data_IF_039683252034
#
_entry.id   IF_039683252034
#
_cell.length_a   1.000
_cell.length_b   1.000
_cell.length_c   1.000
_cell.angle_alpha   90.00
_cell.angle_beta   90.00
_cell.angle_gamma   90.00
#
_symmetry.space_group_name_H-M   'P 1'
#
loop_
_entity.id
_entity.type
_entity.pdbx_description
1 polymer ?
#
# COMPACT_ATOMS: atom_id res chain seq x y z
N UNK A 1 -32.27 23.94 -52.11
CA UNK A 1 -32.49 23.05 -53.25
C UNK A 1 -31.62 21.47 -52.33
N UNK A 2 -32.37 20.51 -52.23
CA UNK A 2 -32.81 19.39 -52.72
C UNK A 2 -32.13 18.98 -53.57
N UNK A 3 -30.80 18.04 -53.54
CA UNK A 3 -31.24 16.40 -53.09
C UNK A 3 -31.14 15.89 -54.24
N UNK A 4 -30.42 14.36 -53.87
CA UNK A 4 -30.19 13.45 -54.99
C UNK A 4 -29.40 13.03 -55.99
N UNK A 5 -29.14 11.78 -56.06
CA UNK A 5 -28.65 10.49 -57.19
C UNK A 5 -27.32 10.56 -57.67
N UNK A 6 -26.39 9.55 -57.83
CA UNK A 6 -27.07 8.09 -57.50
C UNK A 6 -26.52 6.64 -58.70
N UNK A 7 -25.46 6.19 -58.09
CA UNK A 7 -25.62 4.69 -59.04
C UNK A 7 -24.70 5.15 -60.19
N UNK A 8 -23.54 4.23 -60.67
CA UNK A 8 -23.08 2.83 -60.37
C UNK A 8 -21.67 2.52 -60.91
N UNK A 9 -20.72 1.59 -60.88
CA UNK A 9 -20.71 0.16 -61.08
C UNK A 9 -19.42 -0.66 -61.13
N UNK A 10 -19.21 -1.26 -60.22
CA UNK A 10 -18.81 -2.62 -60.36
C UNK A 10 -17.27 -2.80 -60.21
N UNK A 11 -16.69 -3.86 -60.20
CA UNK A 11 -15.53 -4.54 -60.14
C UNK A 11 -13.81 -4.17 -59.44
N UNK A 12 -12.76 -5.21 -59.11
CA UNK A 12 -13.03 -6.23 -58.74
C UNK A 12 -11.20 -6.68 -58.11
N UNK A 13 -10.77 -7.17 -57.18
CA UNK A 13 -9.84 -8.28 -56.92
C UNK A 13 -8.70 -7.97 -57.60
N UNK A 14 -7.66 -7.66 -56.86
CA UNK A 14 -6.25 -8.79 -56.97
C UNK A 14 -5.15 -8.35 -57.52
N UNK A 15 -4.28 -8.34 -57.58
CA UNK A 15 -3.14 -9.64 -56.66
C UNK A 15 -1.75 -8.80 -56.60
N UNK A 16 -1.07 -9.24 -55.00
CA UNK A 16 -0.12 -9.59 -54.71
C UNK A 16 1.41 -9.82 -55.83
N UNK A 17 2.79 -9.79 -55.57
CA UNK A 17 3.55 -10.34 -55.32
C UNK A 17 5.00 -10.13 -56.78
N UNK A 18 5.98 -10.40 -56.89
CA UNK A 18 6.98 -10.57 -56.10
C UNK A 18 8.74 -10.08 -55.92
N UNK A 19 9.94 -9.93 -55.33
CA UNK A 19 10.93 -10.30 -56.40
C UNK A 19 12.15 -9.81 -55.74
N UNK A 20 13.57 -9.27 -55.14
CA UNK A 20 14.71 -10.01 -55.16
C UNK A 20 15.46 -8.64 -55.83
N UNK A 21 16.77 -8.09 -54.94
CA UNK A 21 17.80 -8.58 -54.71
C UNK A 21 18.87 -8.20 -55.99
N UNK A 22 19.76 -6.73 -54.80
CA UNK A 22 21.20 -7.51 -55.63
C UNK A 22 22.15 -6.19 -54.66
N UNK A 23 22.50 -6.39 -53.59
CA UNK A 23 23.97 -7.14 -53.16
C UNK A 23 24.88 -5.74 -53.01
N UNK A 24 25.63 -5.70 -52.01
CA UNK A 24 26.91 -5.67 -51.83
C UNK A 24 27.40 -5.16 -50.40
N UNK A 25 27.60 -6.10 -49.58
CA UNK A 25 29.08 -6.70 -48.97
C UNK A 25 29.80 -5.26 -48.44
N UNK A 26 30.22 -5.25 -47.50
CA UNK A 26 31.01 -6.34 -46.27
C UNK A 26 32.20 -5.60 -45.61
N UNK A 27 31.99 -5.89 -44.07
CA UNK A 27 33.02 -6.02 -42.90
C UNK A 27 33.73 -4.18 -43.17
N UNK A 28 34.91 -3.68 -41.75
CA UNK A 28 34.49 -4.33 -40.23
C UNK A 28 34.75 -3.54 -39.51
N UNK A 29 34.93 -3.62 -37.83
CA UNK A 29 35.73 -2.85 -37.47
C UNK A 29 35.47 -3.04 -35.97
N UNK A 30 35.97 -4.51 -35.07
CA UNK A 30 35.77 -4.75 -33.59
C UNK A 30 36.51 -3.19 -32.90
N UNK A 31 36.39 -3.20 -31.65
CA UNK A 31 36.91 -2.89 -30.47
C UNK A 31 36.30 -1.26 -30.01
N UNK A 32 36.36 -0.55 -29.00
CA UNK A 32 36.54 -1.12 -27.47
C UNK A 32 35.57 -0.99 -26.97
N UNK A 33 35.33 -2.27 -25.93
CA UNK A 33 34.51 -2.21 -24.65
C UNK A 33 35.19 -1.54 -23.67
N UNK A 34 34.83 -0.35 -23.38
CA UNK A 34 35.25 0.30 -21.83
C UNK A 34 34.35 -0.16 -21.24
N UNK A 35 34.35 -0.91 -20.17
CA UNK A 35 33.39 -0.89 -18.87
C UNK A 35 34.07 0.12 -17.99
N UNK A 36 33.25 1.16 -18.17
CA UNK A 36 32.72 2.30 -17.08
C UNK A 36 32.22 1.44 -15.63
N UNK A 37 32.73 0.35 -14.74
CA UNK A 37 33.01 0.05 -13.25
C UNK A 37 32.45 1.71 -12.49
N UNK A 38 31.96 2.25 -12.89
CA UNK A 38 31.37 3.63 -11.94
C UNK A 38 31.04 3.23 -10.94
N UNK A 39 31.72 2.72 -9.71
CA UNK A 39 31.45 2.50 -8.30
C UNK A 39 30.18 2.98 -7.90
N UNK A 40 28.72 2.80 -7.84
CA UNK A 40 28.12 3.48 -6.56
C UNK A 40 28.57 3.40 -5.84
N UNK A 41 29.62 4.42 -5.53
CA UNK A 41 29.58 4.50 -3.90
C UNK A 41 28.18 5.30 -3.61
N UNK A 42 27.45 4.58 -2.67
CA UNK A 42 26.78 5.10 -1.86
C UNK A 42 27.35 6.14 -0.94
N UNK A 43 27.01 7.40 -1.55
CA UNK A 43 27.59 8.26 -0.23
C UNK A 43 26.43 7.82 1.24
N UNK A 44 26.98 7.95 2.57
CA UNK A 44 26.26 7.42 3.15
C UNK A 44 25.94 8.99 3.40
N UNK A 45 24.78 9.91 3.65
CA UNK A 45 24.75 11.45 3.42
C UNK A 45 24.67 10.82 5.31
N UNK A 46 25.38 11.58 6.15
CA UNK A 46 25.43 11.76 7.37
C UNK A 46 23.73 11.99 7.58
N UNK A 47 23.22 11.84 8.47
CA UNK A 47 21.48 12.35 8.71
C UNK A 47 21.84 13.49 9.94
N UNK A 48 20.78 13.92 9.67
CA UNK A 48 21.21 15.19 10.45
C UNK A 48 20.54 14.67 12.14
N UNK A 49 21.53 15.22 12.63
CA UNK A 49 21.03 14.04 14.14
C UNK A 49 20.29 15.42 15.20
N UNK A 50 19.93 16.67 14.84
CA UNK A 50 19.60 17.98 15.31
C UNK A 50 18.54 18.30 13.61
N UNK A 51 17.68 18.86 15.08
CA UNK A 51 16.55 19.99 13.75
C UNK A 51 16.02 21.61 14.81
N UNK A 52 15.94 22.24 14.06
CA UNK A 52 15.19 23.71 14.85
C UNK A 52 13.88 23.77 14.13
N UNK A 53 13.21 23.91 14.86
CA UNK A 53 11.23 23.87 14.20
C UNK A 53 10.48 25.17 15.12
N UNK A 54 10.24 25.62 14.25
CA UNK A 54 8.91 26.62 14.55
C UNK A 54 7.81 25.99 14.47
N UNK A 55 7.08 25.71 15.90
CA UNK A 55 5.72 24.67 16.58
C UNK A 55 4.41 25.64 16.33
N UNK A 56 4.43 26.87 16.61
CA UNK A 56 3.56 28.09 16.30
C UNK A 56 4.31 29.33 16.12
N UNK A 57 3.54 30.44 16.23
CA UNK A 57 3.80 31.76 16.25
C UNK A 57 4.54 32.34 17.22
N UNK A 58 4.81 31.76 18.12
CA UNK A 58 5.22 32.04 19.52
C UNK A 58 6.54 31.10 19.88
N UNK A 59 6.49 29.87 19.22
CA UNK A 59 6.82 28.50 20.32
C UNK A 59 7.95 27.89 18.92
N UNK A 60 9.24 27.89 19.58
CA UNK A 60 10.51 27.06 19.10
C UNK A 60 10.50 26.52 19.33
N UNK A 61 11.03 25.20 18.71
CA UNK A 61 12.11 24.20 19.64
C UNK A 61 12.99 23.68 18.58
N UNK A 62 14.33 23.01 19.56
CA UNK A 62 15.65 22.83 19.08
C UNK A 62 15.63 21.38 19.44
N UNK A 63 15.39 20.29 18.92
CA UNK A 63 15.47 18.51 18.96
C UNK A 63 16.57 18.35 18.68
N UNK A 64 17.97 17.48 19.83
CA UNK A 64 18.89 16.94 19.21
C UNK A 64 18.99 15.68 19.63
N UNK A 65 19.19 14.73 19.07
CA UNK A 65 19.54 13.32 19.43
C UNK A 65 21.33 13.48 20.40
N UNK A 66 20.89 12.95 21.92
CA UNK A 66 22.29 12.91 22.73
C UNK A 66 22.20 11.47 22.75
N UNK A 67 22.81 10.57 22.49
CA UNK A 67 23.21 8.83 22.39
C UNK A 67 21.28 8.33 21.90
N UNK A 68 21.03 7.41 22.72
CA UNK A 68 19.92 6.90 22.90
C UNK A 68 18.94 7.88 23.20
N UNK A 69 18.73 8.68 23.27
CA UNK A 69 17.39 10.02 23.66
C UNK A 69 17.54 11.17 22.93
N UNK A 70 16.22 11.43 23.14
CA UNK A 70 15.67 12.86 21.80
C UNK A 70 16.04 13.94 23.64
N UNK A 71 16.60 14.60 23.28
CA UNK A 71 16.86 16.07 23.76
C UNK A 71 16.00 16.90 23.32
N UNK A 72 14.86 17.74 23.80
CA UNK A 72 14.12 19.13 23.43
C UNK A 72 14.15 20.00 24.08
N UNK A 73 14.54 21.58 23.43
CA UNK A 73 14.55 22.63 24.22
C UNK A 73 13.51 23.28 23.81
N UNK A 74 12.78 24.30 24.53
CA UNK A 74 11.46 24.84 24.07
C UNK A 74 11.88 26.68 24.14
N UNK A 75 11.69 27.39 23.09
CA UNK A 75 11.71 28.34 23.48
C UNK A 75 10.60 29.58 23.62
N UNK A 76 10.02 30.84 23.96
CA UNK A 76 11.12 31.24 24.80
C UNK A 76 10.51 30.22 26.29
N UNK A 77 11.64 30.66 26.97
CA UNK A 77 11.61 29.67 28.12
C UNK A 77 12.84 28.98 28.55
N UNK A 78 13.01 28.17 27.69
CA UNK A 78 14.63 27.62 27.74
C UNK A 78 13.98 25.90 28.42
N UNK A 79 12.78 25.54 28.32
CA UNK A 79 11.85 24.13 28.82
C UNK A 79 12.29 23.13 28.17
N UNK A 80 12.87 22.52 29.09
CA UNK A 80 13.47 21.32 28.46
C UNK A 80 12.56 19.75 28.64
N UNK A 81 12.49 18.74 27.55
CA UNK A 81 12.14 17.37 27.64
C UNK A 81 13.23 16.41 27.09
N UNK A 82 12.97 15.47 28.10
CA UNK A 82 13.75 14.52 27.54
C UNK A 82 12.79 12.94 26.97
N UNK A 83 13.30 12.36 25.73
CA UNK A 83 12.56 11.12 25.52
C UNK A 83 14.10 10.04 25.50
N UNK A 84 13.31 8.61 25.90
CA UNK A 84 13.99 7.59 25.14
C UNK A 84 13.81 7.47 23.69
N UNK A 85 14.63 7.34 23.36
CA UNK A 85 14.64 7.58 21.14
C UNK A 85 16.31 6.62 21.09
N UNK A 86 15.84 5.30 21.95
CA UNK A 86 16.41 3.63 21.34
C UNK A 86 15.78 3.22 19.96
N UNK A 87 16.46 3.83 19.33
CA UNK A 87 16.31 2.77 17.79
C UNK A 87 17.54 1.71 18.01
N UNK A 88 17.01 0.35 17.54
CA UNK A 88 18.32 -0.66 17.78
C UNK A 88 19.57 0.19 16.23
N UNK A 89 20.39 0.45 16.38
CA UNK A 89 20.94 1.21 15.42
C UNK A 89 21.71 0.14 14.48
N UNK A 90 20.86 0.02 13.54
CA UNK A 90 21.69 -0.48 12.14
C UNK A 90 22.68 0.22 11.47
N UNK A 91 22.79 -0.20 10.44
CA UNK A 91 24.08 -0.03 9.41
C UNK A 91 23.93 1.76 9.14
N UNK A 92 22.89 2.12 8.73
CA UNK A 92 22.43 3.39 8.07
C UNK A 92 22.25 4.51 9.27
N UNK A 93 22.44 4.74 10.35
CA UNK A 93 22.52 5.57 11.43
C UNK A 93 21.06 6.17 11.63
N UNK A 94 20.80 6.92 13.04
CA UNK A 94 19.56 7.53 13.53
C UNK A 94 20.03 8.72 13.15
N UNK A 95 18.59 9.45 12.56
CA UNK A 95 18.55 11.05 12.37
C UNK A 95 16.91 11.33 13.07
N UNK A 96 16.64 12.75 13.06
CA UNK A 96 15.86 13.80 13.69
C UNK A 96 15.51 14.35 12.58
N UNK A 97 13.42 14.47 12.21
CA UNK A 97 13.31 15.08 11.73
C UNK A 97 11.88 15.43 12.03
N UNK A 98 11.07 16.72 11.16
CA UNK A 98 10.26 17.09 11.45
C UNK A 98 9.11 17.68 10.48
N UNK A 99 7.47 16.77 10.85
CA UNK A 99 6.36 16.85 9.93
C UNK A 99 5.44 16.77 10.78
N UNK A 100 4.26 17.15 10.40
CA UNK A 100 2.68 17.22 11.13
C UNK A 100 2.55 15.97 11.23
N UNK A 101 2.53 15.03 12.08
CA UNK A 101 2.35 13.42 11.84
C UNK A 101 0.81 13.58 12.53
N UNK A 102 0.13 14.38 13.57
CA UNK A 102 -1.20 14.60 13.67
C UNK A 102 -2.47 15.52 12.84
N UNK A 103 -1.58 15.80 12.03
CA UNK A 103 -2.64 16.60 11.21
C UNK A 103 -2.81 17.90 11.53
N UNK A 104 -2.40 18.69 12.76
CA UNK A 104 -3.05 19.74 13.63
C UNK A 104 -2.77 21.40 13.10
N UNK A 105 -1.76 21.23 11.90
CA UNK A 105 -1.01 22.36 12.01
C UNK A 105 0.56 22.63 12.35
N UNK A 106 0.22 22.03 13.55
CA UNK A 106 1.97 22.23 14.15
C UNK A 106 3.22 20.96 14.06
N UNK A 107 4.24 21.63 13.33
CA UNK A 107 5.11 20.50 13.26
C UNK A 107 5.48 19.54 14.68
N UNK A 108 5.53 18.37 13.89
CA UNK A 108 5.64 17.42 15.37
C UNK A 108 7.74 16.73 15.06
N UNK A 109 8.17 16.17 15.77
CA UNK A 109 8.92 15.74 15.74
C UNK A 109 8.89 13.57 15.62
N UNK A 110 10.05 13.29 14.67
CA UNK A 110 10.46 12.24 14.87
C UNK A 110 11.58 11.45 14.79
N UNK A 111 12.31 10.66 15.39
CA UNK A 111 13.57 9.88 15.43
C UNK A 111 13.30 8.52 14.73
N UNK A 112 14.38 8.60 13.61
CA UNK A 112 14.01 7.45 12.89
C UNK A 112 15.70 6.61 12.64
N UNK A 113 15.48 5.09 12.23
CA UNK A 113 17.10 4.72 12.12
C UNK A 113 16.74 3.40 10.88
N UNK A 114 18.09 3.22 10.51
CA UNK A 114 17.55 1.88 9.16
C UNK A 114 17.96 0.87 10.19
N UNK A 115 17.01 0.29 10.28
CA UNK A 115 16.90 -1.59 10.55
C UNK A 115 17.10 -2.47 9.30
N UNK A 116 18.90 -2.76 8.92
CA UNK A 116 18.88 -3.38 7.77
C UNK A 116 19.19 -2.37 6.64
N UNK A 117 19.01 -2.68 5.82
CA UNK A 117 18.96 -1.89 4.40
C UNK A 117 17.69 -1.01 3.72
N UNK A 118 16.09 -1.38 3.99
CA UNK A 118 15.25 -1.20 3.88
C UNK A 118 13.90 -0.95 4.57
N UNK A 119 14.11 -1.32 5.78
CA UNK A 119 13.26 -0.94 7.00
C UNK A 119 13.93 0.30 7.75
N UNK A 120 13.22 1.32 7.46
CA UNK A 120 12.92 2.70 8.93
C UNK A 120 12.50 2.49 9.85
N UNK A 121 12.84 2.12 11.19
CA UNK A 121 12.05 2.31 12.50
C UNK A 121 11.76 3.64 12.66
N UNK A 122 10.52 4.53 13.36
CA UNK A 122 10.63 5.56 13.30
C UNK A 122 9.65 5.63 14.35
N UNK A 123 10.41 6.58 15.63
CA UNK A 123 9.52 7.23 16.65
C UNK A 123 8.94 8.95 16.95
N UNK A 124 7.87 8.53 16.54
CA UNK A 124 7.27 9.57 16.38
C UNK A 124 6.51 10.54 18.01
N UNK A 125 6.84 11.87 18.35
CA UNK A 125 6.96 13.28 19.42
C UNK A 125 5.92 13.45 19.01
N UNK A 126 4.26 13.82 19.57
CA UNK A 126 3.36 14.78 18.87
C UNK A 126 3.63 15.93 19.44
N UNK A 127 3.47 17.37 18.99
CA UNK A 127 3.48 18.69 19.44
C UNK A 127 1.76 18.74 20.45
N UNK A 128 1.58 19.21 21.81
CA UNK A 128 0.21 19.33 22.50
C UNK A 128 0.53 21.06 22.31
N UNK A 129 0.18 21.63 21.76
CA UNK A 129 0.35 23.20 21.47
C UNK A 129 -0.47 23.90 22.78
N UNK A 130 -1.47 23.13 23.61
CA UNK A 130 -2.24 23.40 24.91
C UNK A 130 -1.27 23.34 26.17
N UNK A 131 -0.73 22.22 26.30
CA UNK A 131 0.23 22.22 27.05
C UNK A 131 1.53 22.24 26.86
N UNK A 132 1.95 23.32 25.65
CA UNK A 132 3.19 23.42 25.25
C UNK A 132 4.30 22.29 25.55
N UNK A 133 4.31 20.93 25.14
CA UNK A 133 5.05 19.81 25.33
C UNK A 133 4.54 19.01 24.09
N UNK A 134 6.01 18.29 23.80
CA UNK A 134 5.52 17.02 22.86
C UNK A 134 5.43 15.93 23.78
N UNK A 135 4.78 14.56 23.08
CA UNK A 135 4.48 13.28 23.79
C UNK A 135 4.87 12.55 22.52
N UNK A 136 5.17 11.47 23.36
CA UNK A 136 5.86 10.11 22.57
C UNK A 136 3.83 9.79 21.91
N UNK A 137 4.32 9.46 20.73
CA UNK A 137 3.22 8.41 19.81
C UNK A 137 3.55 6.96 19.98
N UNK A 138 2.49 6.28 20.42
CA UNK A 138 2.24 4.81 20.30
C UNK A 138 1.71 4.41 19.03
N UNK A 139 2.21 3.56 18.19
CA UNK A 139 1.40 2.91 17.07
C UNK A 139 0.29 1.88 17.84
N UNK A 140 -0.58 2.08 17.57
CA UNK A 140 -1.86 1.36 17.48
C UNK A 140 -1.65 -0.54 17.31
N UNK A 141 -1.95 -1.05 17.38
CA UNK A 141 -1.58 -2.96 17.33
C UNK A 141 -3.37 -3.45 17.39
N UNK A 142 -4.15 -3.06 17.42
CA UNK A 142 -5.08 -3.76 17.08
C UNK A 142 -6.11 -3.02 16.30
N UNK A 143 -6.50 -3.73 15.14
CA UNK A 143 -6.44 -4.95 15.01
C UNK A 143 -5.23 -5.19 14.49
N UNK A 144 -4.73 -6.39 14.39
CA UNK A 144 -3.25 -7.01 14.45
C UNK A 144 -2.76 -6.17 12.96
N UNK A 145 -2.36 -5.59 13.43
CA UNK A 145 -1.46 -4.90 12.31
C UNK A 145 -0.07 -6.21 11.34
N UNK A 146 0.91 -5.27 10.32
CA UNK A 146 2.12 -6.21 10.05
C UNK A 146 3.38 -5.83 10.59
N UNK A 147 3.17 -4.34 10.66
CA UNK A 147 4.32 -3.74 11.15
C UNK A 147 4.27 -3.11 12.65
N UNK A 148 5.07 -4.37 13.32
CA UNK A 148 4.84 -4.30 14.45
C UNK A 148 5.93 -2.39 14.96
N UNK A 149 5.23 -1.85 14.63
CA UNK A 149 5.49 -0.32 15.24
C UNK A 149 5.35 0.98 14.07
N UNK A 150 5.70 1.87 14.31
CA UNK A 150 5.95 2.97 12.84
C UNK A 150 7.06 2.08 11.83
N UNK A 151 7.09 2.23 10.35
CA UNK A 151 8.42 1.77 9.42
C UNK A 151 7.86 2.51 8.73
N UNK A 152 9.20 2.90 8.24
CA UNK A 152 9.05 3.72 6.65
C UNK A 152 7.79 4.73 6.49
N UNK A 153 7.36 5.44 8.30
CA UNK A 153 6.45 6.35 8.00
C UNK A 153 5.83 7.09 7.33
N UNK A 154 5.33 7.45 6.41
CA UNK A 154 4.89 8.49 5.58
C UNK A 154 3.11 9.15 5.78
N UNK A 155 3.40 10.46 6.03
CA UNK A 155 2.00 11.01 6.39
C UNK A 155 1.38 11.96 5.52
N UNK A 156 0.23 11.64 5.58
CA UNK A 156 -1.01 12.14 3.91
C UNK A 156 -1.52 13.11 4.86
N UNK A 157 -1.42 14.51 4.78
CA UNK A 157 -1.97 15.22 4.54
C UNK A 157 -3.42 15.97 4.35
N UNK A 158 -3.13 15.14 2.81
CA UNK A 158 -4.75 14.90 2.32
C UNK A 158 -5.80 14.39 2.66
N UNK A 159 -5.15 13.15 3.22
CA UNK A 159 -6.20 11.96 3.34
C UNK A 159 -6.16 12.08 5.19
N UNK A 160 -5.68 12.95 5.73
CA UNK A 160 -5.12 12.61 6.82
C UNK A 160 -4.91 11.37 7.37
N UNK A 161 -4.08 10.68 6.74
CA UNK A 161 -3.31 9.45 7.49
C UNK A 161 -2.00 9.34 7.61
N UNK A 162 -1.71 8.45 8.13
CA UNK A 162 -0.17 7.92 8.55
C UNK A 162 -0.31 6.61 8.24
N UNK A 163 0.97 6.52 6.70
CA UNK A 163 0.97 5.13 6.54
C UNK A 163 2.76 4.59 6.74
N UNK A 164 2.50 3.31 7.19
CA UNK A 164 3.85 2.49 7.92
C UNK A 164 3.84 1.45 6.90
N UNK A 165 5.11 1.34 6.35
CA UNK A 165 5.24 0.17 5.77
C UNK A 165 6.86 -0.54 5.81
N UNK A 166 6.50 -1.52 5.98
CA UNK A 166 7.89 -2.64 6.29
C UNK A 166 7.91 -3.80 5.10
N UNK A 167 9.30 -4.18 5.43
CA UNK A 167 9.58 -5.46 4.74
C UNK A 167 9.73 -6.88 5.77
N UNK A 168 9.02 -7.54 5.51
CA UNK A 168 9.19 -8.88 6.10
C UNK A 168 9.49 -9.88 5.40
N UNK A 169 10.49 -10.84 5.38
CA UNK A 169 10.95 -12.37 4.06
C UNK A 169 10.90 -10.99 2.84
N UNK A 170 10.43 -11.71 1.47
CA UNK A 170 10.43 -11.51 0.36
C UNK A 170 9.12 -10.25 -0.09
N UNK A 171 8.47 -10.20 1.09
CA UNK A 171 7.15 -9.30 0.51
C UNK A 171 6.99 -7.93 1.99
N UNK A 172 6.58 -6.74 0.96
CA UNK A 172 6.23 -5.96 1.99
C UNK A 172 4.32 -6.02 2.13
N UNK A 173 4.49 -5.00 3.70
CA UNK A 173 3.06 -5.22 3.97
C UNK A 173 3.22 -3.25 4.48
N UNK A 174 1.61 -3.58 4.78
CA UNK A 174 1.67 -1.72 4.73
C UNK A 174 0.29 -1.76 5.83
N UNK A 175 0.52 -0.44 6.92
CA UNK A 175 -0.64 -0.11 8.05
C UNK A 175 -0.81 0.95 7.63
N UNK A 176 -2.07 1.02 7.62
CA UNK A 176 -2.68 2.97 7.29
C UNK A 176 -3.38 3.29 8.86
N UNK A 177 -3.02 4.38 9.04
CA UNK A 177 -3.45 4.88 10.77
C UNK A 177 -4.18 6.20 10.74
N UNK A 178 -5.11 6.54 11.07
CA UNK A 178 -5.97 7.99 11.00
C UNK A 178 -6.78 7.93 12.61
N UNK A 179 -6.54 9.28 13.02
CA UNK A 179 -6.93 10.11 13.90
C UNK A 179 -8.92 10.06 14.29
N UNK A 180 -9.14 9.65 15.33
CA UNK A 180 -10.80 9.53 15.62
C UNK A 180 -10.90 10.74 15.95
N UNK A 181 -12.09 11.45 15.69
CA UNK A 181 -12.75 13.07 16.56
C UNK A 181 -11.95 13.17 17.67
N UNK A 182 -11.62 12.28 18.73
CA UNK A 182 -11.06 12.59 19.91
C UNK A 182 -9.56 12.15 20.05
N UNK A 183 -8.66 12.49 18.92
CA UNK A 183 -7.21 12.54 19.00
C UNK A 183 -6.78 11.42 19.00
N UNK A 184 -7.46 10.30 18.96
CA UNK A 184 -6.96 8.98 19.22
C UNK A 184 -5.98 8.17 17.91
N UNK A 185 -5.37 8.01 17.35
CA UNK A 185 -5.04 6.98 16.60
C UNK A 185 -5.41 5.53 16.88
N UNK A 186 -5.91 5.43 15.25
CA UNK A 186 -6.23 3.74 15.00
C UNK A 186 -5.86 3.39 14.08
N UNK A 187 -5.71 2.08 14.05
CA UNK A 187 -5.24 1.47 13.10
C UNK A 187 -6.66 1.15 11.55
N UNK A 188 -6.78 2.04 10.45
CA UNK A 188 -7.53 2.00 9.49
C UNK A 188 -7.76 1.21 8.65
N UNK A 189 -6.72 0.51 8.11
CA UNK A 189 -6.27 -0.30 7.57
C UNK A 189 -5.29 -1.07 7.77
N UNK A 190 -5.35 -2.48 7.19
CA UNK A 190 -3.94 -3.34 7.17
C UNK A 190 -3.83 -4.28 5.98
N UNK A 191 -2.90 -4.44 5.57
CA UNK A 191 -2.62 -5.75 4.63
C UNK A 191 -2.27 -6.87 5.49
N UNK A 192 -3.24 -7.75 4.69
CA UNK A 192 -3.33 -9.23 5.42
C UNK A 192 -2.94 -10.17 4.17
N UNK A 193 -1.68 -10.90 4.93
CA UNK A 193 -1.67 -12.20 3.51
C UNK A 193 -2.35 -13.61 3.23
N UNK A 194 -2.77 -13.50 1.92
CA UNK A 194 -3.37 -14.80 1.54
C UNK A 194 -2.50 -16.00 1.58
N UNK A 195 -2.58 -16.47 2.99
CA UNK A 195 -1.55 -17.91 2.41
C UNK A 195 -2.63 -19.31 1.45
N UNK A 196 -3.46 -19.43 1.39
CA UNK A 196 -4.05 -20.19 0.33
C UNK A 196 -3.68 -20.29 -1.40
N UNK A 197 -2.95 -21.16 -1.66
CA UNK A 197 -2.38 -21.13 -3.10
C UNK A 197 -3.47 -21.28 -3.95
N UNK A 198 -4.23 -21.71 -3.31
CA UNK A 198 -6.01 -21.66 -4.54
C UNK A 198 -6.25 -20.59 -4.40
N UNK A 199 -6.54 -19.78 -3.27
CA UNK A 199 -7.37 -18.77 -3.42
C UNK A 199 -6.30 -17.64 -4.29
N UNK A 200 -4.67 -17.72 -4.30
CA UNK A 200 -4.05 -17.14 -4.97
C UNK A 200 -4.20 -17.12 -6.40
N UNK A 201 -4.27 -18.53 -7.10
CA UNK A 201 -4.65 -18.98 -8.40
C UNK A 201 -5.98 -18.96 -8.93
N UNK A 202 -7.30 -18.57 -8.02
CA UNK A 202 -8.37 -18.77 -8.13
C UNK A 202 -8.48 -16.70 -8.74
N UNK A 203 -7.40 -16.22 -7.78
CA UNK A 203 -8.05 -14.57 -8.01
C UNK A 203 -6.65 -13.64 -8.84
N UNK A 204 -5.70 -14.91 -9.59
CA UNK A 204 -5.01 -14.47 -9.85
C UNK A 204 -5.10 -13.61 -11.29
N UNK A 205 -5.08 -12.27 -11.37
CA UNK A 205 -5.15 -11.44 -12.43
C UNK A 205 -4.24 -11.63 -14.01
N UNK A 206 -2.96 -12.43 -13.54
CA UNK A 206 -2.07 -12.61 -14.71
C UNK A 206 -1.23 -11.69 -14.84
N UNK A 207 -1.22 -10.75 -14.29
CA UNK A 207 -0.52 -9.62 -14.39
C UNK A 207 0.95 -9.49 -13.81
N UNK A 208 1.75 -9.74 -14.58
CA UNK A 208 3.09 -10.31 -14.44
C UNK A 208 3.91 -9.71 -13.19
N UNK A 209 3.32 -8.57 -12.64
CA UNK A 209 4.40 -8.24 -11.30
C UNK A 209 4.56 -9.20 -10.12
N UNK A 210 3.76 -10.72 -10.10
CA UNK A 210 3.98 -11.36 -9.49
C UNK A 210 4.13 -10.98 -7.63
N UNK A 211 3.42 -9.89 -7.33
CA UNK A 211 3.22 -9.80 -6.18
C UNK A 211 1.69 -10.87 -5.77
N UNK A 212 1.87 -11.03 -4.46
CA UNK A 212 1.00 -12.41 -4.19
C UNK A 212 -0.29 -10.80 -3.46
N UNK A 213 -1.61 -11.83 -3.71
CA UNK A 213 -2.58 -10.87 -3.19
C UNK A 213 -2.83 -10.65 -1.51
N UNK A 214 -3.15 -10.08 -1.39
CA UNK A 214 -3.81 -9.46 0.35
C UNK A 214 -4.73 -8.95 0.40
N UNK A 215 -5.58 -9.74 1.51
CA UNK A 215 -7.18 -8.91 2.15
C UNK A 215 -6.78 -7.42 3.00
N UNK A 216 -7.38 -6.60 2.25
CA UNK A 216 -7.71 -5.12 3.46
C UNK A 216 -8.32 -4.72 3.54
N UNK A 217 -8.46 -5.49 4.70
CA UNK A 217 -9.62 -4.95 5.67
C UNK A 217 -9.38 -3.46 6.21
N UNK A 218 -10.72 -2.74 6.23
CA UNK A 218 -10.97 -1.04 6.36
C UNK A 218 -11.57 -1.50 8.15
N UNK A 219 -11.38 -0.55 9.25
CA UNK A 219 -11.53 -0.19 10.28
C UNK A 219 -12.03 1.18 10.77
N UNK A 220 -13.12 0.95 11.79
CA UNK A 220 -13.63 2.24 12.02
C UNK A 220 -12.85 2.34 13.42
N UNK A 221 -12.66 3.60 14.44
CA UNK A 221 -12.24 4.01 15.41
C UNK A 221 -12.09 2.87 16.54
N UNK A 222 -13.37 2.11 16.71
CA UNK A 222 -12.75 1.09 17.72
C UNK A 222 -12.29 0.03 17.24
N UNK A 223 -12.00 -0.48 16.11
CA UNK A 223 -11.24 -1.37 15.54
C UNK A 223 -12.40 -2.17 14.69
N UNK A 224 -13.92 -2.00 14.66
CA UNK A 224 -14.81 -2.69 13.81
C UNK A 224 -14.76 -3.03 12.57
N UNK A 225 -14.39 -4.15 11.78
CA UNK A 225 -14.26 -4.27 10.34
C UNK A 225 -15.23 -3.45 9.90
N UNK A 226 -14.89 -2.71 8.96
CA UNK A 226 -16.18 -1.76 8.19
C UNK A 226 -16.44 -2.56 6.64
N UNK A 227 -15.15 -2.76 6.05
CA UNK A 227 -15.41 -3.39 4.87
C UNK A 227 -13.69 -4.12 4.67
N UNK A 228 -13.61 -4.50 3.28
CA UNK A 228 -12.59 -5.64 3.06
C UNK A 228 -12.73 -5.51 1.52
N UNK A 229 -11.31 -5.72 1.23
CA UNK A 229 -10.81 -5.49 -0.51
C UNK A 229 -10.11 -6.99 -0.73
N UNK A 230 -9.92 -7.43 -2.00
CA UNK A 230 -8.93 -8.04 -2.24
C UNK A 230 -8.09 -7.68 -3.38
N UNK A 231 -6.58 -7.34 -3.02
CA UNK A 231 -6.01 -6.88 -4.58
C UNK A 231 -4.60 -6.83 -4.07
N UNK A 232 -3.69 -6.64 -5.28
CA UNK A 232 -2.38 -6.05 -5.13
C UNK A 232 -1.85 -4.92 -4.96
N UNK A 233 -0.95 -4.66 -4.05
CA UNK A 233 -0.07 -3.03 -3.54
C UNK A 233 0.37 -3.32 -2.58
N UNK A 234 1.71 -2.38 -2.37
CA UNK A 234 2.46 -1.71 -1.42
C UNK A 234 1.66 -0.51 -0.53
N UNK A 235 0.72 0.48 -1.50
CA UNK A 235 -0.09 1.54 -1.17
C UNK A 235 -1.74 1.75 -0.36
N UNK A 236 -2.16 1.38 -1.48
CA UNK A 236 -3.61 1.24 -1.26
C UNK A 236 -3.91 -0.63 -2.25
N UNK A 237 -5.26 -1.06 -1.67
CA UNK A 237 -5.54 -2.23 -2.72
C UNK A 237 -5.97 -2.09 -3.73
N UNK A 238 -5.32 -2.65 -5.54
CA UNK A 238 -5.90 -2.33 -6.37
C UNK A 238 -7.21 -3.71 -6.02
N UNK A 239 -8.14 -3.60 -6.48
CA UNK A 239 -9.15 -4.78 -6.29
C UNK A 239 -9.08 -5.81 -7.75
N UNK A 240 -9.20 -6.88 -7.06
CA UNK A 240 -9.28 -7.76 -7.87
C UNK A 240 -10.59 -8.18 -8.23
N UNK A 241 -10.91 -9.45 -9.54
CA UNK A 241 -12.67 -9.42 -9.93
C UNK A 241 -12.20 -10.86 -9.67
N UNK A 242 -12.95 -11.71 -8.93
CA UNK A 242 -13.30 -13.35 -9.44
C UNK A 242 -14.28 -13.28 -10.76
N UNK A 243 -13.68 -13.87 -11.75
CA UNK A 243 -13.96 -14.69 -13.18
C UNK A 243 -14.89 -15.70 -12.85
N UNK A 244 -16.27 -15.92 -12.88
CA UNK A 244 -16.63 -17.32 -12.95
C UNK A 244 -17.15 -17.96 -14.33
N UNK A 245 -16.13 -19.39 -13.91
CA UNK A 245 -15.43 -20.55 -15.15
C UNK A 245 -16.69 -21.45 -14.93
N UNK A 246 -17.04 -21.96 -14.30
CA UNK A 246 -18.23 -22.87 -13.50
C UNK A 246 -19.77 -22.23 -14.15
N UNK A 247 -20.28 -23.53 -15.03
CA UNK A 247 -21.61 -22.91 -14.93
C UNK A 247 -22.87 -22.09 -14.00
N UNK A 248 -22.11 -23.11 -12.93
CA UNK A 248 -23.36 -22.73 -11.99
C UNK A 248 -22.03 -22.50 -10.14
N UNK A 249 -21.99 -21.46 -9.99
CA UNK A 249 -20.80 -21.31 -8.88
C UNK A 249 -22.44 -20.86 -7.57
N UNK A 250 -22.33 -21.68 -6.70
CA UNK A 250 -23.26 -21.34 -5.63
C UNK A 250 -22.53 -20.22 -4.90
N UNK A 251 -23.37 -19.75 -4.04
CA UNK A 251 -23.22 -17.93 -3.10
C UNK A 251 -23.93 -17.92 -2.03
N UNK A 252 -23.05 -18.40 -1.14
CA UNK A 252 -23.84 -18.56 0.65
C UNK A 252 -24.02 -17.30 1.00
N UNK A 253 -24.77 -17.39 1.79
CA UNK A 253 -24.78 -16.18 2.80
C UNK A 253 -23.47 -16.09 3.79
N UNK A 254 -22.99 -16.78 4.80
CA UNK A 254 -22.43 -16.86 5.67
C UNK A 254 -20.96 -17.59 5.07
N UNK A 255 -19.93 -17.51 5.64
CA UNK A 255 -18.71 -18.36 5.33
C UNK A 255 -18.59 -19.86 6.06
N UNK A 256 -19.60 -19.99 6.88
CA UNK A 256 -19.90 -21.61 7.54
C UNK A 256 -21.37 -21.79 6.94
N UNK A 257 -22.27 -21.18 5.87
CA UNK A 257 -23.49 -21.92 5.79
C UNK A 257 -22.97 -23.02 4.93
N UNK A 258 -23.73 -24.50 5.28
CA UNK A 258 -23.80 -25.05 4.25
C UNK A 258 -24.89 -25.57 3.00
N UNK A 259 -25.60 -24.69 3.07
CA UNK A 259 -26.88 -24.84 1.45
C UNK A 259 -27.09 -23.34 1.00
N UNK A 260 -27.00 -23.19 0.09
CA UNK A 260 -27.96 -22.58 -0.78
C UNK A 260 -28.44 -22.55 -1.86
N UNK A 261 -29.70 -21.42 -2.21
CA UNK A 261 -30.40 -21.25 -3.64
C UNK A 261 -29.63 -20.54 -4.88
N UNK A 262 -28.72 -19.62 -4.04
CA UNK A 262 -28.06 -18.62 -4.77
C UNK A 262 -26.88 -19.44 -5.58
N UNK A 263 -26.32 -18.60 -6.78
CA UNK A 263 -25.47 -18.80 -7.42
C UNK A 263 -25.26 -17.53 -8.61
N UNK A 264 -23.46 -17.54 -9.15
CA UNK A 264 -23.36 -16.97 -10.00
C UNK A 264 -23.70 -17.90 -11.36
N UNK A 265 -23.53 -17.24 -12.46
CA UNK A 265 -23.36 -18.49 -13.88
C UNK A 265 -22.40 -17.72 -14.19
N UNK A 266 -21.67 -18.99 -15.18
CA UNK A 266 -20.61 -18.69 -15.75
C UNK A 266 -20.40 -17.61 -16.84
N UNK A 267 -19.21 -16.89 -16.58
CA UNK A 267 -18.94 -15.58 -17.61
C UNK A 267 -19.25 -14.22 -16.28
N UNK A 268 -20.19 -14.37 -15.43
CA UNK A 268 -20.44 -13.33 -14.01
C UNK A 268 -18.74 -12.86 -13.84
N UNK A 269 -18.97 -11.51 -13.23
CA UNK A 269 -17.66 -11.09 -12.80
C UNK A 269 -18.42 -10.23 -11.34
N UNK A 270 -17.28 -10.78 -10.09
CA UNK A 270 -18.04 -9.99 -8.79
C UNK A 270 -16.24 -9.26 -8.01
N UNK A 271 -16.72 -8.84 -7.17
CA UNK A 271 -15.74 -7.94 -6.63
C UNK A 271 -15.14 -9.15 -5.85
N UNK A 272 -13.96 -9.38 -5.60
CA UNK A 272 -13.64 -9.66 -4.55
C UNK A 272 -12.92 -9.44 -3.34
N UNK A 273 -13.56 -10.10 -1.86
CA UNK A 273 -13.98 -8.96 -0.69
C UNK A 273 -12.52 -9.30 0.26
N UNK A 274 -13.14 -10.39 0.28
CA UNK A 274 -12.30 -11.07 2.03
C UNK A 274 -11.86 -12.91 1.93
N UNK A 275 -11.76 -13.26 2.98
CA UNK A 275 -11.22 -14.89 2.96
C UNK A 275 -11.95 -15.31 4.05
N UNK A 276 -12.04 -16.19 4.37
CA UNK A 276 -12.73 -17.08 5.66
C UNK A 276 -11.58 -17.72 6.15
N UNK A 277 -11.61 -17.39 7.18
CA UNK A 277 -10.71 -18.08 8.35
C UNK A 277 -9.71 -19.13 8.61
N UNK A 278 -10.45 -20.21 7.52
CA UNK A 278 -9.97 -21.36 7.09
C UNK A 278 -9.58 -21.45 5.77
N UNK A 279 -9.78 -20.58 5.08
CA UNK A 279 -9.06 -20.52 4.04
C UNK A 279 -9.89 -20.91 2.88
N UNK A 280 -10.96 -21.87 2.74
CA UNK A 280 -11.44 -22.46 1.74
C UNK A 280 -12.46 -21.45 1.31
N UNK A 281 -12.75 -20.67 1.68
CA UNK A 281 -14.16 -19.52 0.97
C UNK A 281 -13.83 -18.06 0.33
N UNK A 282 -13.81 -17.55 -0.65
CA UNK A 282 -13.57 -15.94 -1.00
C UNK A 282 -15.35 -15.49 -0.36
N UNK A 283 -15.33 -14.39 0.32
CA UNK A 283 -16.31 -13.13 0.12
C UNK A 283 -16.26 -12.40 -1.07
N UNK A 284 -17.44 -12.35 -1.85
CA UNK A 284 -17.57 -11.69 -3.29
C UNK A 284 -18.64 -11.21 -3.40
N UNK A 285 -18.30 -9.99 -3.95
CA UNK A 285 -19.89 -8.41 -4.34
C UNK A 285 -20.02 -8.43 -6.06
N UNK A 286 -21.14 -9.22 -6.06
CA UNK A 286 -21.86 -9.05 -7.24
C UNK A 286 -22.45 -7.81 -7.63
N UNK A 287 -22.53 -6.90 -8.77
CA UNK A 287 -23.47 -5.80 -8.96
C UNK A 287 -24.73 -6.67 -10.06
N UNK A 288 -25.39 -6.74 -9.55
CA UNK A 288 -26.74 -7.02 -10.39
C UNK A 288 -27.32 -5.93 -11.20
N UNK A 289 -27.09 -5.61 -11.82
CA UNK A 289 -28.22 -5.03 -12.39
C UNK A 289 -30.19 -5.13 -12.56
N UNK A 290 -30.70 -3.49 -11.70
CA UNK A 290 -31.77 -3.75 -10.94
C UNK A 290 -31.93 -4.81 -9.65
N UNK A 291 -31.01 -5.34 -9.02
CA UNK A 291 -31.21 -5.79 -7.84
C UNK A 291 -30.47 -5.31 -7.04
N UNK A 292 -29.14 -4.41 -7.09
CA UNK A 292 -28.48 -3.91 -6.59
C UNK A 292 -26.70 -5.52 -6.05
N UNK A 293 -26.31 -4.40 -5.06
CA UNK A 293 -25.09 -5.45 -5.00
C UNK A 293 -25.33 -6.39 -3.89
N UNK A 294 -24.69 -7.53 -4.27
CA UNK A 294 -25.34 -9.04 -3.52
C UNK A 294 -24.00 -9.06 -3.33
N UNK A 295 -23.75 -9.27 -1.80
CA UNK A 295 -22.74 -10.11 -1.31
C UNK A 295 -22.77 -11.40 -0.79
N UNK A 296 -22.16 -12.69 -1.13
CA UNK A 296 -21.76 -13.55 -0.78
C UNK A 296 -20.51 -14.45 -0.37
N UNK A 297 -20.53 -15.63 -0.24
CA UNK A 297 -19.80 -16.43 -0.22
C UNK A 297 -19.18 -17.54 -1.11
N UNK A 298 -18.34 -18.12 -1.74
CA UNK A 298 -18.21 -19.09 -3.14
C UNK A 298 -16.95 -19.99 -2.17
N UNK A 299 -17.34 -21.32 -2.21
CA UNK A 299 -16.32 -22.13 -2.15
C UNK A 299 -15.68 -22.30 -2.90
N UNK A 300 -13.87 -21.84 -3.27
CA UNK A 300 -12.91 -21.97 -4.03
C UNK A 300 -12.52 -23.42 -4.99
N UNK A 301 -12.89 -24.37 -4.17
CA UNK A 301 -12.98 -25.85 -4.82
C UNK A 301 -13.88 -26.18 -5.13
N UNK A 302 -15.50 -25.06 -5.78
CA UNK A 302 -16.43 -24.92 -6.82
C UNK A 302 -15.89 -24.37 -7.88
N UNK A 303 -15.45 -23.30 -7.48
CA UNK A 303 -14.50 -22.40 -8.45
C UNK A 303 -13.84 -22.95 -9.50
N UNK A 304 -12.89 -23.52 -8.68
CA UNK A 304 -12.10 -24.20 -9.93
C UNK A 304 -11.98 -25.79 -10.16
N UNK A 305 -13.31 -26.10 -10.55
CA UNK A 305 -13.93 -27.52 -11.41
C UNK A 305 -14.12 -26.83 -12.77
#
# INVERSE_FOLDING_TARGET
>A
MVAAGGGGVVLSLATMRLEHLHRLRVSAARTLLFAALGGLSFACFARDTSVQVSLDANTQATATLVGARLHVVLGPGGKEQWFDANLDEGEGGTGVDSDDYNFDGHPDLAVSAMLGQVNEAVLVFVFDPVQRRFRALTAPTRPSVQCEGFFNLTPDRQQRSLTSSCRSGPMWYTDVYRYAADGRLYVARTQQPIASPDIQTLLDPGTGDGMPLSVWPSYDARGAKVSSEIGTTLDAPMPVQLRVQVARLPLYATPTATGTKRYLVQGDRADALDVSADATRVQIRYRSAGRGDIVGWIEVAAAMK
#
